data_IF_766077551806
#
_entry.id   IF_766077551806
#
_cell.length_a   1.000
_cell.length_b   1.000
_cell.length_c   1.000
_cell.angle_alpha   90.00
_cell.angle_beta   90.00
_cell.angle_gamma   90.00
#
_symmetry.space_group_name_H-M   'P 1'
#
loop_
_entity.id
_entity.type
_entity.pdbx_description
1 polymer ?
#
# COMPACT_ATOMS: atom_id res chain seq x y z
N UNK A 1 -14.67 -37.28 -0.89
CA UNK A 1 -13.83 -35.78 -0.79
C UNK A 1 -14.60 -34.79 -0.43
N UNK A 2 -14.45 -34.47 1.15
CA UNK A 2 -15.06 -33.26 1.63
C UNK A 2 -14.34 -32.40 1.67
N UNK A 3 -13.84 -30.92 0.84
CA UNK A 3 -13.08 -29.98 0.95
C UNK A 3 -14.05 -29.00 1.46
N UNK A 4 -14.60 -28.72 2.45
CA UNK A 4 -15.01 -26.91 3.05
C UNK A 4 -14.14 -26.98 4.66
N UNK A 5 -14.19 -25.42 4.83
CA UNK A 5 -13.71 -25.55 6.22
C UNK A 5 -14.33 -25.09 7.47
N UNK A 6 -13.71 -24.80 8.07
CA UNK A 6 -13.96 -24.16 9.66
C UNK A 6 -15.44 -23.77 9.83
N UNK A 7 -15.90 -23.11 8.62
CA UNK A 7 -17.85 -22.53 8.61
C UNK A 7 -18.74 -23.39 9.36
N UNK A 8 -18.18 -25.03 8.71
CA UNK A 8 -19.31 -25.93 9.00
C UNK A 8 -19.53 -26.26 10.53
N UNK A 9 -18.79 -26.30 11.23
CA UNK A 9 -19.04 -26.29 13.14
C UNK A 9 -19.71 -25.17 13.85
N UNK A 10 -19.70 -24.11 13.20
CA UNK A 10 -20.80 -23.08 14.23
C UNK A 10 -22.33 -22.70 13.81
N UNK A 11 -23.24 -22.66 14.35
CA UNK A 11 -24.33 -22.09 14.01
C UNK A 11 -24.18 -21.19 13.24
N UNK A 12 -25.49 -21.47 12.25
CA UNK A 12 -25.72 -20.42 10.97
C UNK A 12 -25.50 -18.98 11.13
N UNK A 13 -25.81 -18.67 11.95
CA UNK A 13 -25.16 -17.08 12.73
C UNK A 13 -24.26 -16.89 12.76
N UNK A 14 -22.76 -17.96 13.13
CA UNK A 14 -21.86 -17.84 13.10
C UNK A 14 -21.02 -17.74 11.68
N UNK A 15 -21.70 -18.92 10.61
CA UNK A 15 -21.15 -18.53 9.45
C UNK A 15 -21.91 -17.63 8.59
N UNK A 16 -22.63 -17.09 8.85
CA UNK A 16 -23.17 -15.89 8.25
C UNK A 16 -22.10 -14.55 8.46
N UNK A 17 -21.81 -14.36 9.63
CA UNK A 17 -20.85 -13.50 10.41
C UNK A 17 -19.10 -13.50 9.94
N UNK A 18 -18.85 -15.13 9.59
CA UNK A 18 -17.62 -15.02 9.46
C UNK A 18 -17.26 -14.77 7.85
N UNK A 19 -18.85 -15.37 6.98
CA UNK A 19 -18.53 -14.74 5.25
C UNK A 19 -19.03 -13.76 5.24
N UNK A 20 -19.61 -12.64 5.87
CA UNK A 20 -19.56 -11.06 5.86
C UNK A 20 -17.99 -11.01 5.88
N UNK A 21 -17.54 -11.16 7.47
CA UNK A 21 -16.57 -10.79 7.55
C UNK A 21 -15.17 -10.90 6.24
N UNK A 22 -15.12 -12.19 5.63
CA UNK A 22 -14.22 -13.09 5.02
C UNK A 22 -14.86 -11.61 3.77
N UNK A 23 -16.23 -11.97 3.09
CA UNK A 23 -16.55 -10.72 2.31
C UNK A 23 -16.31 -9.47 1.89
N UNK A 24 -16.11 -8.98 3.20
CA UNK A 24 -15.85 -7.23 3.79
C UNK A 24 -14.01 -7.23 3.91
N UNK A 25 -13.76 -8.04 3.83
CA UNK A 25 -11.94 -8.24 3.92
C UNK A 25 -11.81 -8.12 2.22
N UNK A 26 -12.42 -9.25 1.54
CA UNK A 26 -12.67 -9.05 0.53
C UNK A 26 -12.70 -8.17 -0.41
N UNK A 27 -13.67 -6.91 -0.03
CA UNK A 27 -14.52 -6.21 -0.64
C UNK A 27 -13.57 -5.38 -0.11
N UNK A 28 -12.54 -5.27 1.04
CA UNK A 28 -12.16 -3.77 0.99
C UNK A 28 -11.00 -4.16 0.23
N UNK A 29 -9.99 -5.50 0.33
CA UNK A 29 -8.74 -5.40 -0.49
C UNK A 29 -9.09 -5.14 -1.45
N UNK A 30 -10.38 -5.56 -2.07
CA UNK A 30 -10.85 -5.44 -4.09
C UNK A 30 -11.19 -4.17 -4.20
N UNK A 31 -11.26 -3.28 -3.32
CA UNK A 31 -11.72 -2.22 -3.28
C UNK A 31 -10.73 -0.95 -3.10
N UNK A 32 -10.07 -1.33 -2.25
CA UNK A 32 -8.97 -0.38 -1.58
C UNK A 32 -7.36 -0.69 -1.78
N UNK A 33 -7.65 -2.00 -2.45
CA UNK A 33 -6.33 -2.55 -2.97
C UNK A 33 -5.56 -1.70 -4.06
N UNK A 34 -4.42 -1.11 -4.28
CA UNK A 34 -3.93 -0.88 -5.55
C UNK A 34 -2.80 -2.29 -5.99
N UNK A 35 -3.35 -3.27 -6.29
CA UNK A 35 -2.75 -4.31 -6.20
C UNK A 35 -3.25 -4.74 -7.87
N UNK A 36 -4.72 -4.19 -7.74
CA UNK A 36 -5.13 -4.96 -9.71
C UNK A 36 -4.28 -3.98 -10.14
N UNK A 37 -3.82 -2.57 -10.29
CA UNK A 37 -2.78 -2.30 -11.31
C UNK A 37 -1.29 -2.90 -11.80
N UNK A 38 -1.12 -3.89 -10.63
CA UNK A 38 0.35 -5.02 -10.98
C UNK A 38 -0.04 -5.99 -11.53
N UNK A 39 -0.65 -5.99 -12.30
CA UNK A 39 -1.09 -7.32 -13.54
C UNK A 39 -1.83 -8.40 -12.85
N UNK A 40 -2.93 -9.35 -12.94
CA UNK A 40 -3.46 -10.43 -12.96
C UNK A 40 -2.90 -11.18 -11.88
N UNK A 41 -1.21 -12.07 -12.22
CA UNK A 41 -0.93 -12.57 -11.34
C UNK A 41 -0.26 -12.11 -9.60
N UNK A 42 -0.46 -10.63 -9.03
CA UNK A 42 0.01 -10.17 -8.38
C UNK A 42 -1.08 -9.88 -7.70
N UNK A 43 -2.38 -9.85 -8.20
CA UNK A 43 -3.87 -9.43 -8.09
C UNK A 43 -4.59 -10.74 -7.11
N UNK A 44 -4.00 -12.21 -7.85
CA UNK A 44 -4.44 -13.46 -7.58
C UNK A 44 -3.04 -14.28 -6.18
N UNK A 45 -2.25 -13.56 -6.49
CA UNK A 45 -1.96 -14.00 -5.01
C UNK A 45 -1.75 -12.98 -4.15
N UNK A 46 -2.26 -11.55 -3.92
CA UNK A 46 -2.41 -10.88 -2.88
C UNK A 46 -4.24 -11.82 -2.25
N UNK A 47 -4.88 -11.87 -3.12
CA UNK A 47 -5.87 -11.92 -2.87
C UNK A 47 -5.76 -13.48 -2.18
N UNK A 48 -5.08 -14.77 -2.75
CA UNK A 48 -5.02 -16.11 -2.19
C UNK A 48 -4.04 -15.98 -0.80
N UNK A 49 -3.02 -14.31 -0.65
CA UNK A 49 -2.59 -14.18 0.38
C UNK A 49 -3.51 -13.99 1.76
N UNK A 50 -4.01 -12.86 1.08
CA UNK A 50 -5.49 -12.02 2.15
C UNK A 50 -6.39 -13.37 2.62
N UNK A 51 -7.04 -14.36 1.51
CA UNK A 51 -8.11 -14.85 2.16
C UNK A 51 -7.58 -16.03 2.74
N UNK A 52 -6.20 -16.70 2.31
CA UNK A 52 -6.08 -17.97 3.52
C UNK A 52 -5.70 -17.38 4.78
N UNK A 53 -5.04 -16.09 5.28
CA UNK A 53 -4.45 -15.72 6.43
C UNK A 53 -6.26 -14.88 6.95
N UNK A 54 -7.19 -14.39 6.36
CA UNK A 54 -8.36 -14.34 7.45
C UNK A 54 -8.93 -15.89 7.49
N UNK A 55 -8.75 -16.85 6.93
CA UNK A 55 -9.57 -18.04 7.00
C UNK A 55 -8.75 -18.52 8.73
N UNK A 56 -7.41 -17.97 8.66
CA UNK A 56 -6.65 -18.51 9.99
C UNK A 56 -6.86 -18.11 10.83
N UNK A 57 -6.85 -16.78 10.55
CA UNK A 57 -7.04 -15.78 11.82
C UNK A 57 -8.62 -15.86 12.56
N UNK A 58 -9.57 -15.97 11.72
CA UNK A 58 -11.09 -16.44 11.92
C UNK A 58 -10.88 -18.04 12.55
N UNK A 59 -10.55 -18.84 12.62
CA UNK A 59 -10.28 -20.36 12.82
C UNK A 59 -9.71 -20.01 14.48
N UNK A 60 -8.91 -19.34 14.33
CA UNK A 60 -7.98 -18.74 15.92
C UNK A 60 -9.25 -18.93 17.09
N UNK A 61 -10.34 -17.79 16.22
CA UNK A 61 -11.18 -17.53 17.24
C UNK A 61 -12.21 -18.58 17.27
N UNK A 62 -12.54 -19.04 16.49
CA UNK A 62 -13.59 -19.89 16.51
C UNK A 62 -12.94 -21.34 18.01
N UNK A 63 -11.96 -21.25 17.12
CA UNK A 63 -10.79 -22.49 18.15
C UNK A 63 -10.69 -21.76 19.85
N UNK A 64 -10.39 -20.63 20.18
CA UNK A 64 -11.02 -19.71 21.11
C UNK A 64 -11.85 -19.72 21.87
N UNK A 65 -12.89 -19.81 21.29
CA UNK A 65 -14.42 -19.46 21.79
C UNK A 65 -14.75 -20.95 22.34
N UNK A 66 -14.68 -21.95 21.14
CA UNK A 66 -14.98 -23.24 21.57
C UNK A 66 -13.92 -24.18 22.95
N UNK A 67 -12.94 -23.11 23.01
CA UNK A 67 -12.11 -23.90 24.10
C UNK A 67 -12.99 -23.78 25.72
N UNK A 68 -13.86 -22.90 25.39
CA UNK A 68 -14.30 -23.00 26.60
C UNK A 68 -15.97 -23.61 26.84
N UNK A 69 -16.04 -24.41 25.92
CA UNK A 69 -17.08 -25.60 25.64
C UNK A 69 -16.38 -27.21 26.41
N UNK A 70 -17.29 -27.95 26.52
CA UNK A 70 -16.93 -29.64 26.79
C UNK A 70 -15.70 -29.84 26.00
N UNK A 71 -14.55 -30.94 26.28
CA UNK A 71 -13.92 -31.66 25.52
C UNK A 71 -14.61 -32.24 24.52
N UNK A 72 -15.73 -32.73 23.96
CA UNK A 72 -16.36 -33.62 23.15
C UNK A 72 -16.66 -32.78 22.00
N UNK A 73 -16.76 -31.30 22.34
CA UNK A 73 -17.22 -30.70 21.16
C UNK A 73 -15.91 -29.86 20.78
N UNK A 74 -14.51 -29.63 21.62
CA UNK A 74 -13.26 -29.43 21.27
C UNK A 74 -12.54 -29.87 20.34
N UNK A 75 -12.66 -31.37 20.88
CA UNK A 75 -11.70 -32.12 20.22
C UNK A 75 -11.97 -32.56 18.94
N UNK A 76 -13.13 -33.09 17.94
CA UNK A 76 -12.98 -32.74 17.02
C UNK A 76 -13.39 -31.65 15.77
N UNK A 77 -13.38 -30.58 16.84
CA UNK A 77 -12.80 -29.07 15.64
C UNK A 77 -11.41 -28.78 15.73
N UNK A 78 -10.79 -28.86 16.73
CA UNK A 78 -9.43 -29.07 16.83
C UNK A 78 -8.77 -29.82 16.00
N UNK A 79 -9.02 -30.81 15.26
CA UNK A 79 -8.25 -31.92 14.54
C UNK A 79 -8.93 -31.69 13.38
N UNK A 80 -9.60 -31.21 13.12
CA UNK A 80 -10.46 -30.79 11.92
C UNK A 80 -9.79 -29.56 11.26
N UNK A 81 -9.25 -28.65 12.31
CA UNK A 81 -8.92 -27.40 12.03
C UNK A 81 -7.44 -27.43 11.62
N UNK A 82 -6.87 -28.48 12.46
CA UNK A 82 -5.25 -28.71 12.24
C UNK A 82 -5.14 -29.71 11.02
N UNK A 83 -6.07 -30.33 10.23
CA UNK A 83 -5.49 -31.05 9.22
C UNK A 83 -5.70 -29.80 8.07
N UNK A 84 -6.84 -29.09 8.22
CA UNK A 84 -6.83 -27.98 7.17
C UNK A 84 -5.63 -26.81 7.26
N UNK A 85 -5.36 -26.27 8.53
CA UNK A 85 -4.02 -25.53 8.69
C UNK A 85 -2.85 -26.30 8.00
N UNK A 86 -2.39 -26.93 7.98
CA UNK A 86 -1.48 -27.88 6.77
C UNK A 86 -1.17 -27.16 5.70
N UNK A 87 -2.89 -27.31 5.01
CA UNK A 87 -2.73 -26.70 3.85
C UNK A 87 -2.63 -25.70 3.54
N UNK A 88 -3.40 -24.69 4.39
CA UNK A 88 -3.66 -23.57 4.10
C UNK A 88 -2.07 -22.81 4.52
N UNK A 89 -1.60 -23.36 5.28
CA UNK A 89 -0.41 -22.94 5.97
C UNK A 89 0.53 -23.11 4.67
N UNK A 90 0.83 -24.07 4.25
CA UNK A 90 1.36 -24.43 2.74
C UNK A 90 1.35 -23.49 1.66
N UNK A 91 0.27 -23.27 1.34
CA UNK A 91 -0.26 -22.10 0.66
C UNK A 91 0.28 -20.50 1.18
N UNK A 92 0.25 -20.43 2.48
CA UNK A 92 0.79 -18.88 2.89
C UNK A 92 2.04 -18.98 3.08
N UNK A 93 2.62 -19.77 2.85
CA UNK A 93 4.22 -19.69 2.83
C UNK A 93 4.45 -20.19 1.06
N UNK A 94 3.58 -20.19 0.19
CA UNK A 94 3.91 -20.08 -1.20
C UNK A 94 3.64 -18.85 -1.34
N UNK A 95 2.58 -18.29 -1.59
CA UNK A 95 1.95 -17.32 -1.72
C UNK A 95 2.77 -15.77 -1.03
N UNK A 96 3.03 -15.67 -0.03
CA UNK A 96 3.26 -14.87 0.99
C UNK A 96 4.97 -14.59 0.19
N UNK A 97 5.75 -15.08 0.34
CA UNK A 97 6.77 -14.89 -0.42
C UNK A 97 7.03 -14.04 -1.79
N UNK A 98 5.63 -14.92 -3.04
CA UNK A 98 5.95 -14.64 -4.31
C UNK A 98 5.24 -13.25 -4.14
N UNK A 99 4.41 -12.77 -3.15
CA UNK A 99 3.62 -11.44 -3.41
C UNK A 99 5.21 -10.50 -2.71
N UNK A 100 5.48 -10.97 -1.57
CA UNK A 100 6.92 -9.97 -1.44
C UNK A 100 7.92 -10.01 -2.09
N UNK A 101 7.88 -11.02 -3.32
CA UNK A 101 9.80 -10.48 -4.75
C UNK A 101 8.50 -9.38 -5.42
N UNK A 102 7.03 -10.47 -5.84
CA UNK A 102 6.55 -9.47 -6.75
C UNK A 102 6.61 -7.87 -6.32
N UNK A 103 6.47 -7.52 -5.20
CA UNK A 103 6.12 -6.55 -4.47
C UNK A 103 8.03 -5.52 -4.69
N UNK A 104 9.20 -5.90 -4.37
CA UNK A 104 9.98 -5.61 -4.10
C UNK A 104 11.01 -5.91 -5.73
N UNK A 105 10.22 -6.69 -6.38
CA UNK A 105 11.38 -6.65 -7.94
C UNK A 105 12.80 -6.89 -7.65
N UNK A 106 12.72 -7.88 -6.80
CA UNK A 106 14.13 -8.42 -6.55
C UNK A 106 15.00 -7.68 -5.69
N UNK A 107 14.73 -6.08 -5.57
CA UNK A 107 15.88 -5.18 -4.67
C UNK A 107 15.65 -5.86 -3.43
N UNK A 108 16.54 -5.68 -2.26
CA UNK A 108 16.89 -5.60 -1.28
C UNK A 108 18.00 -4.78 -0.59
N UNK A 109 17.37 -3.58 0.07
CA UNK A 109 17.89 -2.19 0.66
C UNK A 109 16.97 -2.39 2.46
N UNK A 110 17.65 -3.11 3.13
CA UNK A 110 17.79 -3.23 4.64
C UNK A 110 17.68 -2.09 5.43
N UNK A 111 18.43 -1.02 4.95
CA UNK A 111 18.23 0.37 5.06
C UNK A 111 16.50 1.16 4.79
N UNK A 112 15.54 0.99 4.00
CA UNK A 112 14.62 1.34 3.98
C UNK A 112 13.84 0.85 4.73
N UNK A 113 12.60 1.88 5.20
CA UNK A 113 11.85 1.76 6.62
C UNK A 113 10.95 0.17 5.46
N UNK A 114 10.44 0.54 4.78
CA UNK A 114 9.89 -0.56 4.52
C UNK A 114 9.96 -1.96 4.34
N UNK A 115 11.04 -2.02 4.04
CA UNK A 115 12.01 -3.56 4.02
C UNK A 115 12.26 -4.00 5.49
N UNK A 116 12.20 -2.86 6.63
CA UNK A 116 12.57 -3.30 7.85
C UNK A 116 11.65 -3.78 8.61
N UNK A 117 10.32 -2.73 7.90
CA UNK A 117 8.85 -3.28 8.35
C UNK A 117 8.15 -4.66 8.02
N UNK A 118 8.57 -4.88 6.25
CA UNK A 118 8.65 -6.47 5.97
C UNK A 118 9.67 -7.21 7.06
N UNK A 119 10.69 -7.53 7.14
CA UNK A 119 11.54 -8.06 7.77
C UNK A 119 10.79 -8.70 9.37
N UNK A 120 10.54 -7.37 9.95
CA UNK A 120 9.61 -7.30 11.43
C UNK A 120 8.42 -8.23 11.03
N UNK A 121 7.86 -8.17 10.02
CA UNK A 121 6.29 -8.85 9.87
C UNK A 121 6.80 -10.47 9.68
N UNK A 122 7.84 -10.93 9.09
CA UNK A 122 8.29 -12.27 8.68
C UNK A 122 8.78 -12.56 10.18
N UNK A 123 9.21 -11.83 10.46
CA UNK A 123 10.02 -12.45 12.04
C UNK A 123 8.70 -13.03 13.24
N UNK A 124 7.75 -11.80 13.13
CA UNK A 124 6.30 -11.93 13.89
C UNK A 124 5.82 -13.52 13.25
N UNK A 125 5.45 -13.32 12.14
CA UNK A 125 5.43 -14.63 11.30
C UNK A 125 6.15 -16.32 11.65
N UNK A 126 6.97 -15.63 11.54
CA UNK A 126 8.17 -17.22 12.13
C UNK A 126 7.48 -17.16 13.81
N UNK A 127 7.32 -16.76 14.59
CA UNK A 127 6.75 -16.73 15.96
C UNK A 127 5.77 -17.65 16.03
N UNK A 128 4.50 -16.63 15.34
CA UNK A 128 3.14 -17.19 15.01
C UNK A 128 3.59 -18.69 14.40
N UNK A 129 4.16 -18.57 13.72
CA UNK A 129 4.22 -20.31 12.80
C UNK A 129 5.10 -21.27 14.18
N UNK A 130 6.13 -20.65 14.75
CA UNK A 130 6.65 -21.64 15.92
C UNK A 130 5.73 -22.07 17.13
N UNK A 131 4.69 -21.16 17.36
CA UNK A 131 3.55 -21.01 18.52
C UNK A 131 2.85 -22.36 17.68
N UNK A 132 2.58 -22.01 16.64
CA UNK A 132 1.01 -22.89 15.84
C UNK A 132 1.74 -24.69 15.80
N UNK A 133 3.27 -24.52 15.35
CA UNK A 133 3.52 -25.87 15.07
C UNK A 133 3.61 -26.29 16.89
N UNK A 134 3.84 -25.85 17.97
CA UNK A 134 4.08 -26.20 19.24
C UNK A 134 2.80 -26.77 19.52
N UNK A 135 1.27 -25.98 19.45
CA UNK A 135 -0.16 -26.00 19.66
C UNK A 135 -0.27 -27.54 19.08
N UNK A 136 0.36 -27.63 17.90
CA UNK A 136 -0.41 -28.89 16.88
C UNK A 136 0.54 -30.17 17.09
N UNK A 137 1.71 -29.97 17.68
CA UNK A 137 2.78 -31.00 17.92
C UNK A 137 2.59 -31.75 19.46
N UNK A 138 2.69 -30.48 19.96
CA UNK A 138 2.68 -31.10 21.81
C UNK A 138 1.27 -30.85 22.47
N UNK A 139 0.87 -29.57 22.38
CA UNK A 139 -0.48 -29.37 23.27
C UNK A 139 -1.43 -30.39 22.53
N UNK A 140 -2.14 -30.70 21.51
CA UNK A 140 -3.03 -30.96 20.69
C UNK A 140 -3.13 -32.34 21.51
N UNK A 141 -2.34 -33.79 21.02
CA UNK A 141 -1.72 -34.86 21.44
C UNK A 141 -2.25 -35.16 23.03
N UNK A 142 -1.19 -33.85 23.88
CA UNK A 142 -1.66 -34.01 25.64
C UNK A 142 -3.29 -33.75 26.02
N UNK A 143 -3.69 -32.86 24.72
CA UNK A 143 -5.24 -32.41 25.19
C UNK A 143 -5.98 -33.74 25.23
N UNK A 144 -5.76 -34.51 24.09
CA UNK A 144 -6.25 -35.94 23.65
C UNK A 144 -6.30 -37.05 24.54
N UNK A 145 -4.71 -36.98 25.12
CA UNK A 145 -4.16 -38.09 26.28
C UNK A 145 -4.86 -37.84 27.26
N UNK A 146 -5.73 -36.59 27.94
CA UNK A 146 -6.55 -36.52 29.18
C UNK A 146 -5.37 -35.39 29.80
N UNK A 147 -4.40 -34.91 29.66
CA UNK A 147 -3.20 -34.58 30.62
C UNK A 147 -3.69 -32.99 31.22
N UNK A 148 -4.62 -32.44 31.13
CA UNK A 148 -4.84 -31.40 31.69
C UNK A 148 -4.53 -30.40 31.14
N UNK A 149 -4.11 -30.19 29.66
CA UNK A 149 -3.69 -28.95 28.97
C UNK A 149 -4.67 -28.00 28.39
N UNK A 150 -5.77 -27.66 29.08
CA UNK A 150 -6.71 -26.61 28.39
C UNK A 150 -6.58 -25.36 28.81
N UNK A 151 -6.00 -24.84 29.50
CA UNK A 151 -5.90 -23.51 30.11
C UNK A 151 -4.24 -23.16 29.22
N UNK A 152 -3.25 -23.74 29.08
CA UNK A 152 -2.00 -23.88 28.07
C UNK A 152 -2.54 -23.89 26.53
N UNK A 153 -3.80 -24.27 26.18
CA UNK A 153 -4.07 -24.65 25.17
C UNK A 153 -4.74 -23.02 24.63
N UNK A 154 -5.72 -22.60 25.89
CA UNK A 154 -6.06 -21.01 25.63
C UNK A 154 -5.41 -20.27 25.36
N UNK A 155 -4.13 -20.54 26.26
CA UNK A 155 -3.67 -19.11 26.44
C UNK A 155 -2.62 -18.95 24.94
N UNK A 156 -1.76 -19.99 24.32
CA UNK A 156 -1.54 -20.28 23.25
C UNK A 156 -2.11 -19.91 22.12
N UNK A 157 -3.67 -20.41 22.08
CA UNK A 157 -4.37 -19.95 21.09
C UNK A 157 -4.60 -18.19 20.77
N UNK A 158 -4.82 -17.64 22.08
CA UNK A 158 -4.35 -16.45 22.65
C UNK A 158 -3.55 -15.93 22.26
N UNK A 159 -2.26 -16.35 22.11
CA UNK A 159 -0.68 -15.43 22.15
C UNK A 159 -1.10 -15.45 20.55
N UNK A 160 -1.19 -16.95 19.79
CA UNK A 160 -1.62 -17.06 18.35
C UNK A 160 -2.31 -15.57 17.87
N UNK A 161 -3.56 -15.28 18.42
CA UNK A 161 -4.38 -14.42 18.26
C UNK A 161 -3.98 -12.83 17.98
N UNK A 162 -2.53 -12.53 19.01
CA UNK A 162 -2.29 -11.28 19.48
C UNK A 162 -1.27 -11.26 18.99
N UNK A 163 -0.20 -12.04 18.30
CA UNK A 163 0.73 -12.47 17.09
C UNK A 163 0.14 -12.11 15.53
N UNK A 164 -1.17 -12.37 15.37
CA UNK A 164 -1.41 -12.02 13.97
C UNK A 164 -2.37 -11.20 13.86
N UNK A 165 -2.69 -10.42 15.19
CA UNK A 165 -2.60 -8.92 15.32
C UNK A 165 -1.76 -7.79 15.01
N UNK A 166 -0.62 -8.15 15.41
CA UNK A 166 0.57 -7.29 15.26
C UNK A 166 1.18 -7.69 14.24
N UNK A 167 0.69 -8.71 13.34
CA UNK A 167 1.19 -9.15 11.76
C UNK A 167 0.40 -8.12 11.03
N UNK A 168 -0.65 -8.25 11.45
CA UNK A 168 -1.62 -7.43 9.87
C UNK A 168 -1.40 -5.70 10.63
N UNK A 169 -0.86 -5.22 12.15
CA UNK A 169 -0.61 -3.91 12.33
C UNK A 169 0.24 -3.57 12.05
N UNK A 170 1.41 -4.38 11.75
CA UNK A 170 2.13 -3.90 10.67
C UNK A 170 2.23 -4.01 9.74
N UNK A 171 1.29 -4.88 8.89
CA UNK A 171 0.89 -4.40 7.64
C UNK A 171 0.15 -3.51 6.94
N UNK A 172 -0.85 -3.13 8.29
CA UNK A 172 -1.61 -1.91 8.14
C UNK A 172 -0.43 -0.80 8.15
N UNK A 173 0.14 -0.91 9.35
CA UNK A 173 0.99 0.93 9.53
C UNK A 173 2.12 0.56 7.84
N UNK A 174 2.25 -0.13 7.52
CA UNK A 174 3.60 -0.25 6.45
C UNK A 174 2.45 0.17 4.83
N UNK A 175 1.23 -0.21 4.70
CA UNK A 175 0.39 -0.23 3.55
C UNK A 175 0.11 0.84 3.91
N UNK A 176 -0.41 2.13 4.91
CA UNK A 176 -0.61 3.25 5.24
C UNK A 176 0.30 4.78 5.13
N UNK A 177 1.45 4.03 5.99
CA UNK A 177 2.37 5.09 6.19
C UNK A 177 3.33 4.54 5.39
N UNK A 178 3.79 3.51 5.01
CA UNK A 178 5.73 3.21 4.56
C UNK A 178 5.08 2.05 2.84
N UNK A 179 3.75 2.56 2.91
CA UNK A 179 3.70 1.89 1.27
C UNK A 179 4.46 2.26 0.34
N UNK A 180 4.98 1.38 -0.66
CA UNK A 180 5.78 1.63 -1.62
C UNK A 180 4.56 2.45 -2.74
N UNK A 181 3.10 2.35 -2.68
CA UNK A 181 2.24 3.10 -3.65
C UNK A 181 2.77 4.37 -3.55
N UNK A 182 3.02 5.17 -2.77
CA UNK A 182 3.82 6.25 -2.55
C UNK A 182 5.19 6.44 -3.05
N UNK A 183 5.99 5.00 -3.46
CA UNK A 183 7.11 4.97 -3.82
C UNK A 183 7.36 4.30 -5.21
N UNK A 184 5.88 3.84 -6.05
CA UNK A 184 5.85 2.69 -7.21
C UNK A 184 6.04 3.11 -8.14
N UNK A 185 4.58 4.39 -8.22
CA UNK A 185 4.81 5.79 -9.49
C UNK A 185 6.32 6.62 -9.34
N UNK A 186 7.20 5.80 -8.55
CA UNK A 186 8.46 6.19 -8.49
C UNK A 186 9.72 5.43 -9.33
N UNK A 187 9.06 3.58 -8.81
CA UNK A 187 9.78 2.66 -9.11
C UNK A 187 9.64 2.37 -10.90
N UNK A 188 8.54 2.50 -11.53
CA UNK A 188 8.07 2.00 -12.97
C UNK A 188 8.03 4.11 -13.47
N UNK A 189 9.17 4.48 -13.17
CA UNK A 189 9.33 5.54 -14.06
C UNK A 189 9.86 4.79 -15.64
N UNK A 190 9.30 4.61 -16.51
CA UNK A 190 9.54 4.05 -17.66
C UNK A 190 11.05 5.52 -18.00
N UNK A 191 12.22 4.53 -18.60
CA UNK A 191 13.06 5.99 -19.65
C UNK A 191 12.78 6.85 -19.85
N UNK A 192 11.77 7.21 -21.00
CA UNK A 192 11.08 7.73 -21.81
C UNK A 192 10.08 9.13 -20.94
N UNK A 193 9.87 9.13 -19.77
CA UNK A 193 9.37 9.44 -18.77
C UNK A 193 10.38 10.53 -17.61
N UNK A 194 12.05 10.35 -18.37
CA UNK A 194 12.61 10.67 -16.87
C UNK A 194 12.80 11.83 -17.70
N UNK A 195 12.72 13.13 -17.97
CA UNK A 195 13.12 14.76 -18.10
C UNK A 195 14.12 15.06 -17.90
N UNK A 196 14.73 15.03 -16.76
CA UNK A 196 16.01 15.48 -15.80
C UNK A 196 16.21 14.09 -14.57
N UNK A 197 17.43 13.84 -15.30
CA UNK A 197 18.16 12.53 -14.13
C UNK A 197 19.34 13.63 -13.44
N UNK A 198 19.50 12.92 -11.90
CA UNK A 198 20.63 13.22 -11.33
C UNK A 198 19.79 12.96 -9.68
N UNK A 199 20.71 13.90 -8.80
CA UNK A 199 20.83 14.06 -7.60
C UNK A 199 19.05 14.28 -6.83
N UNK A 200 18.26 15.34 -7.81
CA UNK A 200 17.15 15.75 -8.22
C UNK A 200 16.64 15.26 -9.60
N UNK A 201 15.66 14.05 -9.49
CA UNK A 201 14.92 13.64 -11.35
C UNK A 201 14.03 14.55 -11.15
N UNK A 202 13.29 14.76 -12.33
CA UNK A 202 12.05 15.77 -12.34
C UNK A 202 11.19 14.60 -13.88
N UNK A 203 9.93 13.85 -13.67
CA UNK A 203 9.86 12.52 -14.24
C UNK A 203 8.29 13.27 -14.52
N UNK A 204 7.82 13.16 -15.89
CA UNK A 204 6.59 13.62 -16.66
C UNK A 204 6.37 14.88 -16.02
N UNK A 205 6.76 15.74 -16.49
CA UNK A 205 6.71 17.35 -16.24
C UNK A 205 5.69 17.64 -17.73
N UNK A 206 4.90 18.11 -16.87
CA UNK A 206 3.29 18.39 -17.95
C UNK A 206 2.57 19.71 -18.16
N UNK A 207 1.91 20.11 -18.63
CA UNK A 207 0.86 20.96 -18.62
C UNK A 207 -0.32 21.02 -19.33
N UNK A 208 -1.48 21.28 -18.97
CA UNK A 208 -2.74 21.37 -19.96
C UNK A 208 -2.76 22.16 -20.64
N UNK A 209 -2.87 21.97 -21.94
CA UNK A 209 -3.17 22.81 -23.00
C UNK A 209 -4.66 23.79 -22.49
N UNK A 210 -4.32 25.11 -22.81
CA UNK A 210 -5.28 26.43 -21.96
C UNK A 210 -6.54 26.73 -23.03
N UNK A 211 -7.92 26.85 -22.63
CA UNK A 211 -9.46 27.14 -23.15
C UNK A 211 -8.67 28.76 -23.58
N UNK A 212 -8.97 29.10 -24.94
CA UNK A 212 -8.53 30.62 -25.84
C UNK A 212 -9.06 31.46 -24.96
N UNK A 213 -8.00 32.12 -24.61
CA UNK A 213 -8.52 33.46 -23.86
C UNK A 213 -7.91 33.32 -22.23
N UNK A 214 -7.41 32.37 -21.78
CA UNK A 214 -7.10 32.40 -20.96
C UNK A 214 -5.39 32.75 -20.29
N UNK A 215 -5.42 33.69 -19.19
CA UNK A 215 -3.61 33.88 -18.61
C UNK A 215 -3.05 33.03 -17.46
N UNK A 216 -3.70 32.34 -17.05
CA UNK A 216 -2.98 31.64 -16.22
C UNK A 216 -3.39 29.91 -16.91
N UNK A 217 -2.00 29.56 -16.45
CA UNK A 217 -1.80 27.97 -16.89
C UNK A 217 -1.26 27.58 -15.94
N UNK A 218 -1.10 26.25 -15.19
CA UNK A 218 -0.78 24.73 -14.31
C UNK A 218 0.06 23.92 -15.01
N UNK A 219 1.22 23.68 -13.92
CA UNK A 219 2.06 22.60 -14.02
C UNK A 219 2.72 21.38 -13.24
N UNK A 220 2.48 20.33 -13.82
CA UNK A 220 2.47 19.24 -12.99
C UNK A 220 3.85 18.46 -13.21
N UNK A 221 4.17 17.66 -12.20
CA UNK A 221 5.67 16.61 -12.67
C UNK A 221 5.55 16.06 -11.25
N UNK A 222 6.26 14.65 -11.47
CA UNK A 222 7.04 14.37 -10.07
C UNK A 222 8.10 14.83 -9.81
N UNK A 223 8.53 15.21 -8.82
CA UNK A 223 9.76 15.68 -8.21
C UNK A 223 10.51 14.40 -7.72
N UNK A 224 11.62 13.79 -7.65
CA UNK A 224 11.97 12.62 -6.78
C UNK A 224 13.26 13.21 -6.53
N UNK A 225 13.39 13.48 -5.13
CA UNK A 225 15.27 13.43 -4.46
C UNK A 225 15.85 11.99 -4.28
N UNK A 226 16.93 11.85 -5.09
CA UNK A 226 17.82 10.66 -4.74
C UNK A 226 18.69 10.74 -3.90
N UNK A 227 18.87 12.06 -3.20
CA UNK A 227 19.70 12.49 -2.29
C UNK A 227 19.44 11.48 -0.92
N UNK A 228 20.48 11.46 -0.01
CA UNK A 228 19.91 10.83 1.68
C UNK A 228 19.49 12.15 2.42
N UNK A 229 19.11 13.56 1.76
CA UNK A 229 18.76 14.59 3.47
C UNK A 229 17.77 14.90 1.99
N UNK A 230 16.67 15.81 2.67
CA UNK A 230 15.41 16.67 2.46
C UNK A 230 15.78 17.63 1.88
N UNK A 231 15.29 18.18 0.71
CA UNK A 231 15.27 19.21 0.01
C UNK A 231 14.30 19.99 0.15
N UNK A 232 14.10 21.27 -0.91
CA UNK A 232 12.59 21.75 -0.21
C UNK A 232 12.85 22.77 -1.97
N UNK A 233 11.75 22.37 -2.91
CA UNK A 233 11.35 23.41 -3.83
C UNK A 233 11.02 25.08 -3.31
N UNK A 234 11.32 25.85 -3.66
CA UNK A 234 11.30 27.05 -2.83
C UNK A 234 11.35 28.28 -3.96
N UNK A 235 10.87 27.98 -5.14
CA UNK A 235 10.80 28.80 -6.47
C UNK A 235 10.51 28.20 -8.07
N UNK A 236 9.71 28.71 -8.60
CA UNK A 236 10.47 27.87 -9.93
C UNK A 236 9.90 29.25 -10.84
N UNK A 237 10.43 29.29 -12.47
CA UNK A 237 10.96 30.55 -13.37
C UNK A 237 10.36 30.30 -14.49
N UNK A 238 9.76 30.63 -15.38
CA UNK A 238 9.88 30.39 -16.46
C UNK A 238 9.70 31.59 -17.96
N UNK A 239 10.44 31.77 -18.87
CA UNK A 239 10.35 32.76 -19.67
C UNK A 239 8.74 33.21 -20.69
N UNK A 240 8.36 32.19 -20.03
CA UNK A 240 6.50 32.03 -20.53
C UNK A 240 5.76 32.58 -19.73
N UNK A 241 6.07 33.43 -18.54
CA UNK A 241 4.57 33.97 -17.97
C UNK A 241 5.53 34.88 -16.87
N UNK A 242 5.36 35.81 -16.57
CA UNK A 242 5.85 36.85 -15.49
C UNK A 242 6.24 36.12 -14.31
N UNK A 243 4.97 35.25 -13.51
CA UNK A 243 5.39 35.02 -12.28
C UNK A 243 5.15 33.72 -12.49
N UNK A 244 5.85 32.36 -11.72
CA UNK A 244 5.56 31.17 -11.54
C UNK A 244 5.63 31.13 -10.02
N UNK A 245 4.30 30.32 -9.65
CA UNK A 245 4.19 30.05 -7.82
C UNK A 245 3.89 28.81 -7.84
N UNK A 246 3.98 28.10 -6.38
CA UNK A 246 3.88 26.80 -5.85
C UNK A 246 2.59 27.13 -5.36
N UNK A 247 1.77 25.87 -5.47
CA UNK A 247 0.52 26.27 -5.07
C UNK A 247 -0.45 24.69 -4.27
N UNK A 248 -0.75 24.80 -3.55
CA UNK A 248 -1.47 23.49 -2.67
C UNK A 248 -3.43 24.01 -3.03
N UNK A 249 -3.82 22.64 -3.48
CA UNK A 249 -5.11 22.60 -3.55
C UNK A 249 -5.77 21.94 -2.01
N UNK A 250 -6.71 22.96 -1.12
CA UNK A 250 -6.98 22.47 0.08
C UNK A 250 -8.88 22.59 0.14
N UNK A 251 -9.17 21.60 0.22
CA UNK A 251 -10.71 21.56 0.62
C UNK A 251 -11.08 22.17 1.81
N UNK A 252 -11.83 23.07 1.63
CA UNK A 252 -12.26 23.72 3.02
C UNK A 252 -13.91 23.83 2.38
N UNK A 253 -14.40 23.09 3.37
CA UNK A 253 -15.85 22.16 2.91
C UNK A 253 -15.89 21.72 1.89
N UNK A 254 -17.37 22.19 1.34
CA UNK A 254 -17.42 21.73 -0.16
C UNK A 254 -16.96 22.97 -0.98
N UNK A 255 -15.43 23.56 -0.92
CA UNK A 255 -15.20 24.55 -1.99
C UNK A 255 -13.62 24.10 -1.89
N UNK A 256 -13.51 24.18 -3.28
CA UNK A 256 -11.88 23.85 -3.51
C UNK A 256 -11.22 25.12 -3.49
N UNK A 257 -10.09 25.31 -2.74
CA UNK A 257 -9.69 26.62 -2.29
C UNK A 257 -7.75 26.40 -3.27
N UNK A 258 -7.26 27.21 -3.92
CA UNK A 258 -5.80 27.41 -3.90
C UNK A 258 -5.31 28.11 -3.11
N UNK A 259 -4.00 27.45 -2.47
CA UNK A 259 -3.45 28.69 -1.04
C UNK A 259 -1.44 28.27 -2.02
N UNK A 260 -1.26 29.48 -2.23
CA UNK A 260 0.21 29.81 -2.42
C UNK A 260 1.18 29.03 -1.40
N UNK A 261 2.25 28.28 -1.75
CA UNK A 261 2.76 28.38 -0.49
C UNK A 261 4.68 28.78 -0.60
N UNK A 262 5.27 28.91 0.50
CA UNK A 262 6.41 29.74 0.12
C UNK A 262 7.93 28.46 0.09
N UNK A 263 7.36 27.37 -0.06
CA UNK A 263 8.22 26.11 -0.46
C UNK A 263 7.53 24.93 -0.19
N UNK A 264 7.79 23.82 -1.18
CA UNK A 264 7.19 22.30 -1.21
C UNK A 264 8.16 21.57 -1.35
N UNK A 265 8.09 20.71 0.09
CA UNK A 265 9.44 19.87 0.47
C UNK A 265 10.06 18.78 -0.06
N UNK A 266 10.48 18.08 -0.54
CA UNK A 266 10.91 17.13 -0.84
C UNK A 266 11.72 16.00 -0.01
N UNK A 267 10.80 15.12 0.21
CA UNK A 267 11.95 14.04 1.62
C UNK A 267 13.23 13.33 1.15
N UNK A 268 13.67 13.21 1.51
CA UNK A 268 15.11 12.49 1.72
C UNK A 268 14.81 11.38 0.99
N UNK A 269 15.24 10.66 -0.40
CA UNK A 269 14.97 8.96 -0.80
C UNK A 269 14.05 8.95 -1.57
N UNK A 270 12.65 10.29 -1.24
CA UNK A 270 11.37 10.11 -1.56
C UNK A 270 11.32 11.12 -2.83
N UNK A 271 9.64 11.22 -2.91
CA UNK A 271 9.48 12.03 -4.17
C UNK A 271 8.29 13.24 -3.39
N UNK A 272 7.66 14.34 -3.99
CA UNK A 272 6.32 15.01 -4.12
C UNK A 272 6.24 14.32 -5.56
N UNK A 273 4.80 14.93 -5.40
CA UNK A 273 3.88 14.70 -6.90
C UNK A 273 3.10 15.86 -6.71
N UNK A 274 3.26 16.72 -8.27
CA UNK A 274 2.34 17.79 -8.02
C UNK A 274 1.27 17.26 -9.45
N UNK A 275 0.13 17.24 -9.10
CA UNK A 275 -1.19 16.92 -9.64
C UNK A 275 -2.66 17.85 -9.72
N UNK A 276 -3.16 17.43 -10.57
CA UNK A 276 -4.45 18.14 -9.90
C UNK A 276 -5.00 17.75 -8.73
N UNK A 277 -5.72 19.16 -8.20
CA UNK A 277 -6.33 18.58 -7.02
C UNK A 277 -5.23 18.46 -5.63
N UNK A 278 -3.77 18.48 -5.94
CA UNK A 278 -2.80 18.52 -4.57
C UNK A 278 -2.20 19.38 -4.55
N UNK A 279 -1.13 19.64 -5.44
CA UNK A 279 -0.08 20.32 -5.59
C UNK A 279 0.12 20.99 -6.97
N UNK A 280 0.45 22.25 -7.83
CA UNK A 280 0.77 22.68 -8.91
C UNK A 280 1.35 23.69 -8.91
N UNK A 281 2.32 24.09 -10.05
CA UNK A 281 2.56 25.35 -10.22
C UNK A 281 2.12 26.43 -11.11
N UNK A 282 1.75 27.67 -10.33
CA UNK A 282 0.37 28.27 -11.13
C UNK A 282 1.45 29.24 -11.84
N UNK A 283 1.00 29.79 -13.20
CA UNK A 283 1.88 30.51 -13.82
C UNK A 283 0.71 31.22 -14.43
N UNK A 284 1.34 32.54 -14.10
CA UNK A 284 0.63 33.70 -14.18
C UNK A 284 1.20 34.96 -14.73
N UNK A 285 0.48 35.57 -15.85
CA UNK A 285 1.08 36.94 -17.05
C UNK A 285 1.47 36.16 -17.87
N UNK A 286 1.43 35.29 -18.25
CA UNK A 286 1.53 34.15 -19.66
C UNK A 286 1.76 35.04 -20.71
N UNK A 287 2.64 35.17 -21.52
CA UNK A 287 2.77 36.11 -22.83
C UNK A 287 2.74 35.04 -24.00
N UNK A 288 2.08 33.79 -23.88
CA UNK A 288 2.13 32.70 -24.93
C UNK A 288 0.67 31.65 -24.42
N UNK A 289 0.09 31.51 -25.04
CA UNK A 289 -1.00 30.45 -24.27
C UNK A 289 -0.06 28.90 -24.29
N UNK A 290 -0.56 28.25 -23.64
CA UNK A 290 -0.05 26.78 -23.87
C UNK A 290 -1.46 25.96 -24.75
N UNK A 291 -0.24 25.88 -25.61
CA UNK A 291 -0.96 24.63 -27.22
C UNK A 291 -0.92 23.82 -26.90
N UNK A 292 -1.61 22.53 -27.21
CA UNK A 292 -0.93 21.14 -27.00
C UNK A 292 0.74 20.83 -28.20
N UNK A 293 1.13 19.98 -27.87
CA UNK A 293 2.00 19.95 -28.47
C UNK A 293 3.57 21.19 -28.24
N UNK A 294 3.14 22.01 -27.25
CA UNK A 294 3.91 22.89 -27.46
C UNK A 294 5.26 22.24 -26.31
N UNK A 295 6.37 23.31 -25.87
CA UNK A 295 7.43 22.74 -25.11
C UNK A 295 7.88 23.74 -24.02
N UNK A 296 7.28 23.91 -23.16
CA UNK A 296 7.72 25.03 -22.09
C UNK A 296 8.65 25.03 -21.26
N UNK A 297 10.09 25.31 -21.26
CA UNK A 297 11.09 25.85 -20.82
C UNK A 297 10.65 26.30 -19.12
N UNK A 298 11.21 25.56 -17.87
CA UNK A 298 11.13 26.01 -16.14
C UNK A 298 12.47 25.39 -15.82
N UNK A 299 12.82 26.68 -15.01
CA UNK A 299 13.87 26.91 -13.93
C UNK A 299 13.26 26.35 -12.87
N UNK A 300 13.31 25.36 -12.22
CA UNK A 300 12.83 24.61 -10.47
C UNK A 300 13.98 25.20 -9.60
N UNK A 301 13.70 25.87 -8.04
CA UNK A 301 14.63 26.43 -7.56
C UNK A 301 14.82 25.78 -6.09
N UNK A 302 15.49 24.50 -5.95
CA UNK A 302 15.80 23.66 -4.87
C UNK A 302 17.04 24.42 -3.67
N UNK A 303 16.63 24.36 -2.33
CA UNK A 303 17.46 24.91 -1.47
C UNK A 303 18.36 24.43 -0.99
N UNK A 304 18.64 23.37 -1.54
CA UNK A 304 19.84 22.26 -1.67
C UNK A 304 20.65 22.06 -2.47
N UNK A 305 19.64 21.67 -3.93
CA UNK A 305 20.16 20.94 -4.68
C UNK A 305 20.45 22.28 -6.23
N UNK A 306 19.86 23.51 -5.59
CA UNK A 306 20.06 24.72 -6.34
C UNK A 306 18.94 24.20 -7.51
N UNK A 307 19.42 25.09 -9.10
CA UNK A 307 18.40 25.46 -9.84
C UNK A 307 18.68 23.98 -10.62
N UNK A 308 17.31 23.71 -11.15
CA UNK A 308 17.05 22.54 -12.24
C UNK A 308 16.56 22.74 -13.49
N UNK A 309 16.80 22.95 -14.37
CA UNK A 309 16.12 22.88 -15.82
C UNK A 309 15.31 21.89 -16.16
N UNK A 310 13.88 22.56 -16.52
CA UNK A 310 12.95 21.14 -16.89
C UNK A 310 12.33 21.63 -17.87
N UNK A 311 11.61 20.65 -18.42
CA UNK A 311 10.73 21.20 -19.56
C UNK A 311 9.49 20.68 -20.20
N UNK A 312 8.49 21.54 -19.37
CA UNK A 312 7.05 21.06 -19.58
C UNK A 312 6.04 20.81 -20.73
N UNK A 313 5.85 19.45 -21.36
CA UNK A 313 5.08 19.52 -22.12
C UNK A 313 3.58 19.69 -22.32
N UNK A 314 3.36 20.19 -23.60
CA UNK A 314 1.86 20.72 -22.98
C UNK A 314 0.78 19.86 -23.84
N UNK A 315 0.01 18.96 -22.99
CA UNK A 315 -1.10 18.10 -23.40
C UNK A 315 -2.42 18.75 -23.68
N UNK A 316 -3.45 17.90 -24.64
CA UNK A 316 -4.94 18.15 -24.77
C UNK A 316 -5.88 18.53 -23.46
N UNK A 317 -6.61 19.01 -23.59
CA UNK A 317 -7.24 19.55 -22.85
C UNK A 317 -8.16 18.20 -22.38
N UNK A 318 -8.35 17.09 -21.56
CA UNK A 318 -8.84 15.98 -21.39
C UNK A 318 -7.78 15.21 -21.12
N UNK A 319 -6.57 15.11 -21.90
CA UNK A 319 -5.61 14.35 -22.33
C UNK A 319 -4.89 13.57 -20.88
N UNK A 320 -5.71 14.11 -19.42
CA UNK A 320 -5.49 13.51 -18.17
C UNK A 320 -6.53 12.51 -18.11
N UNK A 321 -6.87 11.35 -18.31
CA UNK A 321 -6.93 10.22 -18.10
C UNK A 321 -6.88 10.04 -16.47
N UNK A 322 -7.72 10.34 -16.23
CA UNK A 322 -7.67 9.99 -14.41
C UNK A 322 -8.44 8.70 -14.60
N UNK A 323 -7.65 7.44 -14.19
CA UNK A 323 -7.78 6.22 -14.00
C UNK A 323 -8.79 6.07 -12.58
N UNK A 324 -9.53 7.07 -12.37
CA UNK A 324 -10.92 7.31 -11.74
C UNK A 324 -11.71 7.38 -12.08
N UNK A 325 -12.46 6.73 -13.01
CA UNK A 325 -13.94 6.10 -13.63
C UNK A 325 -13.94 5.33 -14.20
N UNK A 326 -14.39 3.99 -13.16
CA UNK A 326 -15.27 3.06 -13.91
C UNK A 326 -15.70 2.37 -12.49
#
# INVERSE_FOLDING_TARGET
>A
MHLVGGLWVAGFAYRAAALIGAALIIVAFGVVGHSASRGLLTSVTVLLHVTTAAWWFGGLWVLLFASWRPLSDLAPLVTRFSRQAVWIIGVLLTVAPATAVLLLEFRFDPALAYQQGLLTKIGLTAVLLTLAGFNKLILMPRLVAGNGSRIWLRSTIAAEILLFAGVMGTTAYLVTYRSPHDAADAAHVHPDEIAVSGPICIVQPWAPAMPGGARTGAGYMVIVNNQPVADRLVAASSPWAEHVSLHASINDGNIARMRELAALRVPAGGRTTMKPGVYHLMFTGLYAPFVAGDVVPLTLVFERAGKVAVTLNVRPIGGYVDDHNH
#
